data_IF_270782926364
#
_entry.id   IF_270782926364
#
_cell.length_a   1.000
_cell.length_b   1.000
_cell.length_c   1.000
_cell.angle_alpha   90.00
_cell.angle_beta   90.00
_cell.angle_gamma   90.00
#
_symmetry.space_group_name_H-M   'P 1'
#
loop_
_entity.id
_entity.type
_entity.pdbx_description
1 polymer ?
#
# COMPACT_ATOMS: atom_id res chain seq x y z
N UNK A 1 -15.60 8.27 37.07
CA UNK A 1 -16.07 9.64 36.27
C UNK A 1 -14.11 9.72 36.46
N UNK A 2 -13.72 10.35 34.84
CA UNK A 2 -12.79 11.19 34.06
C UNK A 2 -11.60 10.41 34.47
N UNK A 3 -10.58 10.36 33.33
CA UNK A 3 -10.22 10.95 31.97
C UNK A 3 -10.72 10.63 30.74
N UNK A 4 -11.43 10.55 29.65
CA UNK A 4 -10.94 10.42 28.28
C UNK A 4 -10.02 11.75 28.33
N UNK A 5 -8.89 11.39 27.63
CA UNK A 5 -7.96 12.16 26.77
C UNK A 5 -8.84 12.55 25.10
N UNK A 6 -9.80 13.38 25.08
CA UNK A 6 -9.99 13.78 24.01
C UNK A 6 -9.14 14.66 23.43
N UNK A 7 -7.92 14.46 22.85
CA UNK A 7 -7.56 15.31 22.02
C UNK A 7 -8.09 16.23 21.17
N UNK A 8 -8.07 17.35 21.26
CA UNK A 8 -8.98 18.72 21.12
C UNK A 8 -8.01 19.16 19.83
N UNK A 9 -8.21 19.21 18.72
CA UNK A 9 -8.22 19.90 17.40
C UNK A 9 -6.92 19.75 16.92
N UNK A 10 -6.64 19.25 15.71
CA UNK A 10 -6.64 20.05 14.41
C UNK A 10 -7.33 19.12 13.13
N UNK A 11 -8.25 19.08 12.78
CA UNK A 11 -8.35 18.97 11.32
C UNK A 11 -7.08 19.72 10.66
N UNK A 12 -6.13 18.84 10.42
CA UNK A 12 -5.08 19.65 9.69
C UNK A 12 -5.56 19.70 8.06
N UNK A 13 -5.07 20.59 7.37
CA UNK A 13 -5.79 20.84 6.09
C UNK A 13 -5.31 19.84 5.49
N UNK A 14 -5.97 19.45 4.78
CA UNK A 14 -6.60 18.61 3.94
C UNK A 14 -4.72 17.91 3.54
N UNK A 15 -4.47 16.74 3.15
CA UNK A 15 -3.08 16.77 2.07
C UNK A 15 -3.16 17.10 0.84
N UNK A 16 -2.34 17.97 0.17
CA UNK A 16 -2.54 18.04 -1.03
C UNK A 16 -2.70 17.50 -2.10
N UNK A 17 -3.50 17.36 -3.10
CA UNK A 17 -3.64 16.88 -4.37
C UNK A 17 -2.36 16.71 -5.21
N UNK A 18 -1.83 15.33 -5.75
CA UNK A 18 -0.99 15.00 -6.45
C UNK A 18 -1.09 15.91 -7.79
N UNK A 19 0.23 15.79 -8.46
CA UNK A 19 0.09 16.69 -9.55
C UNK A 19 -1.03 16.19 -10.59
N UNK A 20 -1.35 17.69 -11.38
CA UNK A 20 -2.43 17.53 -12.46
C UNK A 20 -2.26 16.34 -13.22
N UNK A 21 -3.19 16.03 -13.86
CA UNK A 21 -3.05 14.61 -15.05
C UNK A 21 -4.49 13.96 -15.32
N UNK A 22 -4.36 13.36 -16.00
CA UNK A 22 -5.71 12.18 -16.26
C UNK A 22 -4.90 10.88 -15.76
N UNK A 23 -5.64 9.53 -15.87
CA UNK A 23 -4.98 8.34 -15.72
C UNK A 23 -4.32 7.82 -16.37
N UNK A 24 -4.41 8.40 -17.87
CA UNK A 24 -3.39 8.08 -18.65
C UNK A 24 -1.92 8.75 -19.09
N UNK A 25 -1.78 9.71 -18.39
CA UNK A 25 -0.79 10.53 -18.18
C UNK A 25 0.55 10.50 -17.34
N UNK A 26 -0.28 10.16 -15.79
CA UNK A 26 0.43 9.54 -14.81
C UNK A 26 0.98 8.85 -14.79
N UNK A 27 2.34 9.06 -14.66
CA UNK A 27 3.69 7.67 -14.27
C UNK A 27 3.94 7.77 -13.03
N UNK A 28 4.69 6.41 -12.62
CA UNK A 28 5.41 6.23 -11.34
C UNK A 28 5.87 7.60 -10.49
N UNK A 29 6.18 8.25 -11.28
CA UNK A 29 7.18 9.39 -10.56
C UNK A 29 6.30 10.39 -10.02
N UNK A 30 5.08 10.14 -10.31
CA UNK A 30 4.15 11.81 -9.69
C UNK A 30 3.29 11.02 -8.67
N UNK A 31 3.37 9.62 -8.13
CA UNK A 31 3.67 9.40 -7.07
C UNK A 31 4.29 9.01 -5.80
N UNK A 32 5.94 9.24 -6.52
CA UNK A 32 6.63 9.43 -5.30
C UNK A 32 6.61 10.15 -4.36
N UNK A 33 7.04 9.62 -2.97
CA UNK A 33 6.76 10.71 -1.71
C UNK A 33 8.20 10.39 -1.22
N UNK A 34 8.57 11.42 -0.81
CA UNK A 34 9.81 11.91 -0.01
C UNK A 34 9.91 11.56 1.64
N UNK A 35 8.69 10.92 2.07
CA UNK A 35 8.77 10.36 3.34
C UNK A 35 8.84 11.64 4.38
N UNK A 36 8.66 13.05 4.12
CA UNK A 36 8.74 14.27 4.98
C UNK A 36 7.22 14.68 4.79
N UNK A 37 7.29 15.02 6.02
CA UNK A 37 5.73 15.95 6.18
C UNK A 37 5.06 16.57 5.03
N UNK A 38 6.02 17.35 4.18
CA UNK A 38 5.87 18.20 3.25
C UNK A 38 5.65 17.07 1.63
N UNK A 39 5.61 16.16 1.86
CA UNK A 39 5.58 14.92 0.61
C UNK A 39 4.13 14.25 0.49
N UNK A 40 3.57 14.35 1.73
CA UNK A 40 1.98 13.52 1.92
C UNK A 40 1.14 14.36 0.85
N UNK A 41 0.73 13.61 -0.13
CA UNK A 41 -0.07 14.04 -0.71
C UNK A 41 -1.52 12.55 -1.15
N UNK A 42 -2.49 13.19 -2.23
CA UNK A 42 -3.59 12.20 -2.22
C UNK A 42 -4.06 12.55 -3.87
N UNK A 43 -4.18 11.85 -4.26
CA UNK A 43 -4.50 11.58 -5.89
C UNK A 43 -6.24 10.86 -5.90
N UNK A 44 -7.19 12.34 -6.17
CA UNK A 44 -8.47 12.19 -6.58
C UNK A 44 -9.09 11.49 -7.79
N UNK A 45 -9.53 10.62 -7.65
CA UNK A 45 -10.61 9.92 -8.95
C UNK A 45 -12.01 9.74 -9.32
N UNK A 46 -12.91 9.53 -10.21
CA UNK A 46 -14.10 9.19 -9.92
C UNK A 46 -14.73 8.75 -11.07
N UNK A 47 -15.49 7.84 -10.87
CA UNK A 47 -16.41 7.23 -12.01
C UNK A 47 -17.58 7.83 -12.63
N UNK A 48 -18.09 9.06 -11.52
CA UNK A 48 -19.53 9.70 -11.55
C UNK A 48 -20.59 8.99 -10.65
N UNK A 49 -19.75 8.27 -10.13
CA UNK A 49 -20.93 6.96 -9.10
C UNK A 49 -20.26 6.99 -7.68
N UNK A 50 -18.61 6.81 -7.75
CA UNK A 50 -17.95 6.89 -6.64
C UNK A 50 -16.48 7.71 -7.08
N UNK A 51 -15.83 7.62 -5.79
CA UNK A 51 -14.61 8.80 -5.53
C UNK A 51 -13.53 7.52 -5.42
N UNK A 52 -12.71 7.70 -5.80
CA UNK A 52 -11.32 6.88 -5.04
C UNK A 52 -10.31 8.17 -4.68
N UNK A 53 -9.85 8.03 -3.27
CA UNK A 53 -8.99 8.68 -2.73
C UNK A 53 -7.50 7.86 -2.91
N UNK A 54 -6.61 8.06 -3.85
CA UNK A 54 -5.51 6.93 -3.96
C UNK A 54 -4.61 7.97 -3.09
N UNK A 55 -3.14 7.61 -1.85
CA UNK A 55 -2.39 7.76 -0.93
C UNK A 55 -1.32 6.85 -1.28
N UNK A 56 -0.08 8.17 -1.65
CA UNK A 56 0.70 6.75 -1.84
C UNK A 56 1.69 6.56 -0.40
N UNK A 57 2.28 5.75 -0.41
CA UNK A 57 3.06 5.36 0.99
C UNK A 57 4.31 4.60 0.52
N UNK A 58 5.14 4.77 1.76
CA UNK A 58 6.36 4.51 1.63
C UNK A 58 6.85 4.12 3.06
N UNK A 59 7.85 2.71 3.04
CA UNK A 59 7.51 2.44 4.58
C UNK A 59 8.30 2.61 5.74
N UNK A 60 8.69 3.67 5.29
CA UNK A 60 10.10 4.32 6.36
C UNK A 60 10.22 5.80 5.96
N UNK A 61 9.84 6.89 7.18
CA UNK A 61 9.47 8.16 6.78
C UNK A 61 9.99 8.50 8.07
N UNK A 62 9.56 10.23 7.59
CA UNK A 62 9.63 10.71 9.25
C UNK A 62 7.80 10.48 9.78
N UNK A 63 7.91 10.65 10.97
CA UNK A 63 6.76 10.29 11.94
C UNK A 63 5.82 12.03 11.80
N UNK A 64 5.75 12.92 11.02
CA UNK A 64 4.89 13.78 10.87
C UNK A 64 4.05 13.61 9.18
N UNK A 65 4.69 12.83 8.25
CA UNK A 65 4.44 12.33 7.62
C UNK A 65 3.01 11.31 7.49
N UNK A 66 3.50 10.21 8.56
CA UNK A 66 2.00 9.04 9.03
C UNK A 66 1.08 10.01 9.24
N UNK A 67 1.29 11.20 10.35
CA UNK A 67 0.79 11.38 11.40
C UNK A 67 -0.32 12.18 10.55
N UNK A 68 0.04 12.98 9.26
CA UNK A 68 -0.85 13.57 8.39
C UNK A 68 -1.77 12.84 7.20
N UNK A 69 -1.46 11.72 6.87
CA UNK A 69 -1.90 10.70 6.43
C UNK A 69 -2.82 9.92 7.33
N UNK A 70 -2.88 9.44 8.49
CA UNK A 70 -3.75 9.31 9.52
C UNK A 70 -4.88 10.24 9.45
N UNK A 71 -4.49 11.44 9.86
CA UNK A 71 -5.33 12.65 9.68
C UNK A 71 -6.35 12.82 8.22
N UNK A 72 -5.80 12.34 7.64
CA UNK A 72 -6.89 12.67 6.23
C UNK A 72 -7.12 11.10 5.97
N UNK A 73 -7.02 10.10 6.58
CA UNK A 73 -8.05 8.91 6.52
C UNK A 73 -9.36 9.08 7.37
N UNK A 74 -8.79 9.56 8.42
CA UNK A 74 -9.90 9.54 9.57
C UNK A 74 -10.76 10.82 8.80
N UNK A 75 -10.43 11.70 8.13
CA UNK A 75 -11.04 12.93 7.50
C UNK A 75 -11.93 12.07 6.49
N UNK A 76 -11.64 11.00 5.78
CA UNK A 76 -11.97 10.63 4.36
C UNK A 76 -13.01 9.17 4.83
N UNK A 77 -13.02 8.85 5.85
CA UNK A 77 -13.91 7.95 6.55
C UNK A 77 -14.96 8.68 7.36
N UNK A 78 -14.79 9.39 7.87
CA UNK A 78 -16.05 10.33 8.51
C UNK A 78 -17.05 10.62 6.79
N UNK A 79 -16.32 10.69 6.15
CA UNK A 79 -17.36 11.14 4.92
C UNK A 79 -17.94 9.68 4.21
N UNK A 80 -17.45 8.73 4.52
CA UNK A 80 -18.25 7.41 4.68
C UNK A 80 -17.29 6.55 3.23
N UNK A 81 -16.14 7.18 3.53
CA UNK A 81 -15.24 5.78 2.39
C UNK A 81 -14.52 5.15 3.27
N UNK A 82 -14.51 4.02 2.71
CA UNK A 82 -14.24 2.54 3.22
C UNK A 82 -12.78 2.57 2.96
N UNK A 83 -11.35 2.33 4.05
CA UNK A 83 -10.41 2.15 3.81
C UNK A 83 -9.66 0.73 3.70
N UNK A 84 -9.11 0.60 2.18
CA UNK A 84 -8.36 -0.37 1.30
C UNK A 84 -7.00 0.09 1.54
N UNK A 85 -6.36 -1.02 2.29
CA UNK A 85 -4.82 -1.26 2.62
C UNK A 85 -4.24 -2.02 2.10
N UNK A 86 -2.73 -1.95 1.78
CA UNK A 86 -1.26 -2.73 1.65
C UNK A 86 -0.47 -3.19 2.87
N UNK A 87 -0.73 -4.63 3.16
CA UNK A 87 -0.40 -5.28 4.77
C UNK A 87 -0.47 -6.73 4.42
N UNK A 88 0.92 -7.06 3.63
CA UNK A 88 1.25 -8.52 3.30
C UNK A 88 0.98 -8.80 4.89
N UNK A 89 -0.01 -9.62 5.35
CA UNK A 89 -0.23 -10.40 6.46
C UNK A 89 0.89 -11.70 6.20
N UNK A 90 2.46 -11.23 7.10
CA UNK A 90 2.99 -12.53 7.28
C UNK A 90 2.87 -13.10 8.59
N UNK A 91 1.86 -12.79 9.18
CA UNK A 91 1.89 -13.29 11.24
C UNK A 91 1.16 -14.24 10.76
N UNK A 92 0.13 -14.64 10.08
CA UNK A 92 -1.12 -15.50 9.63
C UNK A 92 -0.50 -16.61 8.79
N UNK A 93 0.58 -16.45 7.43
CA UNK A 93 1.36 -17.31 6.68
C UNK A 93 2.08 -18.26 7.42
N UNK A 94 1.53 -19.44 6.27
CA UNK A 94 2.74 -20.33 6.63
C UNK A 94 3.95 -20.36 7.00
N UNK A 95 4.98 -21.40 6.99
CA UNK A 95 6.72 -20.93 7.42
C UNK A 95 7.18 -21.62 5.42
N UNK A 96 6.27 -22.30 5.14
CA UNK A 96 6.68 -22.16 3.49
C UNK A 96 6.21 -21.13 2.62
N UNK A 97 5.54 -20.86 2.72
CA UNK A 97 5.22 -19.58 2.13
C UNK A 97 6.21 -18.19 1.97
N UNK A 98 6.26 -18.06 3.76
CA UNK A 98 7.29 -17.00 4.38
C UNK A 98 8.71 -17.21 3.10
N UNK A 99 9.08 -18.94 3.58
CA UNK A 99 10.52 -18.73 2.56
C UNK A 99 9.98 -18.87 0.92
N UNK A 100 9.45 -19.29 0.63
CA UNK A 100 8.74 -18.43 -0.97
C UNK A 100 8.97 -16.64 -1.11
N UNK A 101 8.50 -16.55 -0.65
CA UNK A 101 8.45 -14.61 -0.56
C UNK A 101 10.43 -14.89 -0.43
N UNK A 102 10.77 -15.20 0.74
CA UNK A 102 12.13 -14.77 0.90
C UNK A 102 12.97 -15.77 -0.15
N UNK A 103 12.36 -16.69 -0.59
CA UNK A 103 13.41 -16.95 -2.05
C UNK A 103 13.08 -15.81 -3.07
N UNK A 104 11.73 -15.59 -3.15
CA UNK A 104 11.85 -14.05 -4.00
C UNK A 104 12.75 -12.90 -3.66
N UNK A 105 12.57 -12.68 -2.73
CA UNK A 105 12.91 -11.10 -2.35
C UNK A 105 14.57 -10.95 -1.53
N UNK A 106 14.44 -12.41 -1.12
CA UNK A 106 15.86 -12.23 -0.10
C UNK A 106 15.72 -11.80 1.90
N UNK A 107 14.35 -11.43 1.46
CA UNK A 107 14.05 -10.79 3.11
C UNK A 107 12.24 -11.15 3.42
N UNK A 108 11.78 -10.85 4.23
CA UNK A 108 9.97 -10.60 4.07
C UNK A 108 10.12 -9.37 4.57
N UNK A 109 9.15 -8.48 3.21
CA UNK A 109 9.20 -7.08 3.38
C UNK A 109 7.83 -7.08 5.27
N UNK A 110 7.90 -7.43 5.75
CA UNK A 110 7.52 -7.03 7.12
C UNK A 110 7.58 -5.57 8.17
N UNK A 111 6.67 -5.53 9.18
CA UNK A 111 7.38 -4.45 9.72
C UNK A 111 7.91 -4.28 11.02
N UNK A 112 8.29 -5.45 11.10
CA UNK A 112 9.38 -5.86 11.74
C UNK A 112 10.86 -5.88 10.93
N UNK A 113 10.85 -6.05 10.07
CA UNK A 113 12.35 -5.52 9.23
C UNK A 113 12.21 -4.27 8.87
N UNK A 114 11.22 -3.61 8.53
CA UNK A 114 11.23 -2.04 8.37
C UNK A 114 11.78 -1.58 9.75
N UNK A 115 11.10 -1.79 10.94
CA UNK A 115 11.52 -1.00 12.19
C UNK A 115 12.82 -1.35 12.50
N UNK A 116 13.78 -2.39 12.09
CA UNK A 116 15.06 -3.37 12.03
C UNK A 116 16.25 -2.56 11.70
N UNK A 117 15.64 -1.22 10.40
CA UNK A 117 16.49 -1.15 9.16
C UNK A 117 16.04 0.66 9.13
N UNK A 118 15.56 0.73 9.84
CA UNK A 118 15.49 2.46 10.00
C UNK A 118 16.59 3.42 10.14
N UNK A 119 16.69 4.52 9.42
CA UNK A 119 17.64 5.48 9.81
C UNK A 119 17.38 6.36 10.71
N UNK A 120 18.48 6.99 11.63
CA UNK A 120 18.55 7.98 12.18
C UNK A 120 17.02 8.86 11.90
N UNK A 121 16.00 9.24 12.44
CA UNK A 121 15.68 10.46 12.58
C UNK A 121 13.83 9.74 11.47
N UNK A 122 13.91 8.74 11.36
CA UNK A 122 12.88 7.94 10.76
C UNK A 122 11.99 7.21 11.82
N UNK A 123 11.26 6.76 11.05
CA UNK A 123 10.13 5.47 11.74
C UNK A 123 9.91 4.89 10.90
N UNK A 124 9.55 3.75 10.98
CA UNK A 124 8.94 2.47 10.34
C UNK A 124 7.67 2.88 10.30
N UNK A 125 6.58 2.24 9.44
CA UNK A 125 5.11 2.94 9.04
C UNK A 125 4.47 2.07 10.19
N UNK A 126 3.91 1.90 10.92
CA UNK A 126 2.61 1.73 11.98
C UNK A 126 1.49 1.75 11.10
N UNK A 127 1.40 0.67 11.13
CA UNK A 127 0.47 0.28 10.64
C UNK A 127 -1.55 0.34 11.30
N UNK A 128 -1.42 0.39 12.77
CA UNK A 128 -2.42 0.25 13.22
C UNK A 128 -2.36 1.70 13.71
N UNK A 129 -2.14 2.61 13.65
CA UNK A 129 -2.18 4.13 13.08
C UNK A 129 -3.24 4.66 12.25
N UNK A 130 -3.08 4.14 11.01
CA UNK A 130 -4.56 3.96 10.15
C UNK A 130 -5.57 3.48 10.68
N UNK A 131 -5.55 2.59 11.50
CA UNK A 131 -6.88 1.69 11.11
C UNK A 131 -7.84 2.41 12.40
N UNK A 132 -9.49 1.74 12.28
CA UNK A 132 -10.20 1.73 13.93
C UNK A 132 -10.96 3.61 13.35
N UNK A 133 -10.84 4.11 12.75
CA UNK A 133 -11.22 5.87 12.44
C UNK A 133 -12.96 4.99 12.37
N UNK A 134 -13.80 6.35 12.81
CA UNK A 134 -15.27 5.81 12.44
C UNK A 134 -15.85 6.19 11.43
N UNK A 135 -16.59 5.43 10.65
CA UNK A 135 -17.42 6.12 9.30
C UNK A 135 -17.77 4.94 8.42
N UNK A 136 -16.20 4.40 7.57
CA UNK A 136 -16.03 3.39 6.90
C UNK A 136 -15.68 2.31 7.56
N UNK A 137 -15.53 1.13 6.62
CA UNK A 137 -14.47 -0.12 7.05
C UNK A 137 -13.02 -0.16 6.90
N UNK A 138 -12.52 -0.92 7.74
CA UNK A 138 -11.07 -1.30 7.17
C UNK A 138 -10.90 -2.56 6.77
N UNK A 139 -10.47 -2.87 5.13
CA UNK A 139 -10.36 -3.98 4.85
C UNK A 139 -8.41 -3.47 4.01
N UNK A 140 -8.03 -4.86 4.78
CA UNK A 140 -6.86 -5.71 3.99
C UNK A 140 -7.52 -5.65 2.50
N UNK A 141 -6.57 -5.70 1.67
CA UNK A 141 -6.95 -5.70 0.00
C UNK A 141 -5.61 -6.12 -0.59
N UNK A 142 -4.43 -6.45 0.50
CA UNK A 142 -3.34 -7.01 0.01
C UNK A 142 -3.26 -8.59 -0.43
N UNK A 143 -2.82 -8.82 -1.42
CA UNK A 143 -2.36 -10.72 -1.50
C UNK A 143 -2.01 -11.15 -0.19
N UNK A 144 -1.79 -12.61 0.28
CA UNK A 144 -1.24 -13.17 0.76
C UNK A 144 0.11 -13.43 0.11
N UNK A 145 1.19 -13.82 1.23
CA UNK A 145 2.39 -14.65 0.57
C UNK A 145 1.93 -15.80 0.22
N UNK A 146 1.11 -16.30 -0.09
CA UNK A 146 1.01 -18.22 -0.67
C UNK A 146 0.78 -17.32 -2.58
N UNK A 147 -0.44 -16.40 -2.15
CA UNK A 147 -0.80 -16.13 -3.55
C UNK A 147 0.33 -14.81 -4.46
N UNK A 148 0.85 -14.49 -3.73
CA UNK A 148 2.05 -13.91 -4.39
C UNK A 148 3.07 -14.51 -4.90
N UNK A 149 3.51 -15.99 -4.05
CA UNK A 149 4.43 -16.77 -4.20
C UNK A 149 3.87 -17.83 -5.78
N UNK A 150 2.32 -17.84 -5.25
CA UNK A 150 1.58 -18.86 -6.34
C UNK A 150 2.10 -18.06 -7.88
N UNK A 151 1.69 -16.90 -7.87
CA UNK A 151 1.14 -15.60 -8.99
C UNK A 151 3.03 -16.17 -9.74
N UNK A 152 3.78 -15.88 -9.11
CA UNK A 152 5.58 -15.97 -9.54
C UNK A 152 5.86 -16.96 -10.15
N UNK A 153 5.16 -18.36 -9.30
CA UNK A 153 5.54 -20.07 -10.09
C UNK A 153 4.34 -20.32 -11.27
N UNK A 154 3.51 -19.67 -11.23
CA UNK A 154 2.73 -19.62 -12.44
C UNK A 154 3.56 -19.05 -13.66
N UNK A 155 4.04 -17.64 -13.49
CA UNK A 155 4.32 -16.85 -14.07
C UNK A 155 6.28 -17.59 -14.90
N UNK A 156 6.71 -17.89 -14.26
CA UNK A 156 8.19 -18.27 -14.37
C UNK A 156 8.65 -19.70 -14.52
N UNK A 157 8.09 -20.06 -13.27
CA UNK A 157 8.25 -21.39 -12.71
C UNK A 157 8.55 -21.49 -11.00
N UNK A 158 8.91 -22.72 -10.38
CA UNK A 158 8.68 -23.27 -8.82
C UNK A 158 10.02 -22.09 -8.57
N UNK A 159 9.41 -21.22 -7.12
CA UNK A 159 10.85 -21.12 -6.65
C UNK A 159 11.78 -21.86 -6.16
N UNK A 160 12.93 -21.63 -6.54
CA UNK A 160 14.31 -23.03 -5.59
C UNK A 160 14.17 -22.22 -4.11
N UNK A 161 13.89 -23.21 -3.08
CA UNK A 161 14.27 -22.77 -1.82
C UNK A 161 15.46 -23.34 -1.36
N UNK A 162 16.75 -22.35 -1.97
CA UNK A 162 17.99 -22.58 -1.06
C UNK A 162 18.40 -23.50 0.08
N UNK A 163 19.57 -24.28 0.03
CA UNK A 163 19.76 -24.52 1.97
C UNK A 163 19.64 -23.61 2.80
N UNK A 164 20.48 -22.47 2.25
CA UNK A 164 20.73 -21.09 2.88
C UNK A 164 19.47 -20.61 3.25
N UNK A 165 17.98 -20.80 2.49
CA UNK A 165 17.04 -20.22 2.80
C UNK A 165 16.31 -21.31 3.84
N UNK A 166 16.16 -22.43 3.68
CA UNK A 166 15.99 -23.87 4.94
C UNK A 166 16.41 -23.45 6.38
N UNK A 167 18.00 -22.92 6.55
CA UNK A 167 18.81 -23.32 7.80
C UNK A 167 19.09 -21.77 8.63
N UNK A 168 19.24 -20.14 7.68
CA UNK A 168 19.12 -19.38 7.73
C UNK A 168 17.97 -18.51 8.67
N UNK A 169 17.91 -17.97 10.21
CA UNK A 169 17.08 -17.68 10.61
C UNK A 169 15.99 -16.42 9.59
N UNK A 170 14.75 -16.59 9.71
CA UNK A 170 13.58 -16.28 9.15
C UNK A 170 13.72 -14.82 8.97
N UNK A 171 14.28 -13.98 9.78
CA UNK A 171 14.10 -12.59 9.99
C UNK A 171 15.70 -12.08 9.20
N UNK A 172 16.90 -12.89 8.76
CA UNK A 172 17.92 -12.81 8.31
C UNK A 172 17.75 -12.75 6.90
N UNK A 173 18.43 -11.94 5.93
CA UNK A 173 18.86 -11.76 4.69
C UNK A 173 19.40 -13.14 4.59
N UNK A 174 18.67 -13.84 3.06
CA UNK A 174 19.80 -14.52 2.16
C UNK A 174 19.47 -14.38 0.61
N UNK A 175 20.13 -14.70 -0.20
CA UNK A 175 20.35 -14.52 -1.66
C UNK A 175 19.07 -14.88 -2.21
N UNK A 176 18.33 -14.45 -2.91
CA UNK A 176 16.74 -14.33 -3.87
C UNK A 176 17.45 -15.47 -4.82
N UNK A 177 16.88 -16.64 -5.00
CA UNK A 177 16.78 -17.23 -6.17
C UNK A 177 15.67 -17.23 -7.40
N UNK A 178 15.01 -15.84 -7.62
CA UNK A 178 14.28 -16.02 -8.61
C UNK A 178 14.55 -14.79 -9.46
N UNK A 179 14.44 -14.92 -10.56
CA UNK A 179 14.47 -13.82 -11.69
C UNK A 179 14.58 -12.51 -11.08
N UNK A 180 15.55 -11.69 -11.03
CA UNK A 180 15.34 -10.61 -10.71
C UNK A 180 14.52 -9.75 -11.56
N UNK A 181 14.48 -9.83 -12.97
CA UNK A 181 13.62 -9.25 -14.49
C UNK A 181 12.75 -9.40 -13.89
N UNK A 182 11.83 -10.45 -13.04
CA UNK A 182 10.41 -11.04 -13.29
C UNK A 182 9.81 -10.42 -12.14
N UNK A 183 10.65 -10.35 -10.60
CA UNK A 183 10.04 -10.02 -9.48
C UNK A 183 8.50 -8.53 -9.62
N UNK A 184 9.08 -7.83 -9.87
CA UNK A 184 8.37 -6.41 -10.81
C UNK A 184 7.24 -7.03 -11.40
N UNK A 185 7.00 -8.03 -12.23
CA UNK A 185 5.91 -8.39 -12.61
C UNK A 185 4.70 -8.58 -11.58
N UNK A 186 5.26 -9.32 -10.66
CA UNK A 186 4.42 -9.72 -9.64
C UNK A 186 4.57 -8.91 -7.97
N UNK A 187 5.22 -8.43 -7.51
CA UNK A 187 5.44 -7.26 -6.52
C UNK A 187 4.70 -6.08 -6.92
N UNK A 188 4.44 -5.52 -8.70
CA UNK A 188 4.24 -4.46 -8.28
C UNK A 188 3.26 -4.95 -9.41
N UNK A 189 2.92 -5.71 -10.73
CA UNK A 189 2.21 -5.48 -11.94
C UNK A 189 0.87 -6.41 -11.08
N UNK A 190 0.93 -7.88 -11.21
CA UNK A 190 0.15 -8.58 -10.47
C UNK A 190 -0.86 -7.64 -9.24
N UNK A 191 -0.44 -7.26 -8.23
CA UNK A 191 -1.05 -6.45 -7.25
C UNK A 191 -1.52 -4.98 -7.80
N UNK A 192 -1.14 -4.44 -8.49
CA UNK A 192 -1.81 -3.23 -9.15
C UNK A 192 -3.27 -3.83 -9.68
N UNK A 193 -2.86 -4.97 -10.65
CA UNK A 193 -4.36 -5.47 -11.11
C UNK A 193 -5.26 -6.30 -10.09
N UNK A 194 -4.52 -6.63 -8.74
CA UNK A 194 -5.72 -7.21 -7.83
C UNK A 194 -6.61 -6.12 -7.03
N UNK A 195 -5.91 -4.88 -7.05
CA UNK A 195 -5.90 -3.57 -5.97
C UNK A 195 -7.38 -3.15 -6.75
N UNK A 196 -6.99 -2.95 -8.38
CA UNK A 196 -7.69 -2.36 -9.26
C UNK A 196 -9.10 -3.69 -9.39
N UNK A 197 -9.02 -4.11 -9.58
CA UNK A 197 -10.95 -4.84 -9.85
C UNK A 197 -11.04 -5.23 -7.86
N UNK A 198 -10.23 -5.15 -6.81
CA UNK A 198 -10.78 -5.11 -5.63
C UNK A 198 -11.67 -3.45 -5.48
N UNK A 199 -10.93 -2.28 -6.22
CA UNK A 199 -11.42 -1.11 -6.24
C UNK A 199 -12.92 -0.79 -7.41
N UNK A 200 -13.15 -1.40 -8.13
CA UNK A 200 -14.08 -1.62 -9.46
C UNK A 200 -15.22 -2.41 -8.57
N UNK A 201 -15.06 -2.91 -7.64
CA UNK A 201 -16.18 -3.76 -6.69
C UNK A 201 -16.57 -3.16 -5.72
N UNK A 202 -15.77 -2.26 -5.22
CA UNK A 202 -16.31 -1.56 -3.81
C UNK A 202 -17.56 -0.87 -4.59
N UNK A 203 -18.21 -1.16 -2.92
CA UNK A 203 -19.77 -0.57 -2.64
C UNK A 203 -20.24 1.08 -2.80
N UNK A 204 -18.65 1.37 -2.26
CA UNK A 204 -18.95 2.91 -2.72
C UNK A 204 -17.63 3.92 -2.94
N UNK A 205 -17.60 4.99 -2.27
CA UNK A 205 -16.42 5.55 -1.96
C UNK A 205 -14.93 5.03 -0.89
N UNK A 206 -13.67 4.79 -2.02
CA UNK A 206 -12.59 4.34 -1.13
C UNK A 206 -11.40 4.97 -1.26
N UNK A 207 -10.88 5.16 0.23
CA UNK A 207 -9.34 5.62 -0.02
C UNK A 207 -8.74 4.12 0.22
N UNK A 208 -7.76 4.67 -0.39
CA UNK A 208 -5.95 3.87 -0.74
C UNK A 208 -4.94 4.30 -0.12
N UNK A 209 -4.72 3.17 0.70
CA UNK A 209 -3.17 2.99 1.54
C UNK A 209 -2.52 2.41 0.79
N UNK A 210 -1.60 2.46 -0.05
CA UNK A 210 -0.70 1.68 -1.11
C UNK A 210 0.59 2.31 -1.10
N UNK A 211 1.69 1.39 -1.68
CA UNK A 211 3.25 1.93 -2.09
C UNK A 211 3.08 3.06 -3.10
N UNK A 212 3.53 3.87 -2.62
CA UNK A 212 3.38 4.55 -4.12
C UNK A 212 4.06 4.17 -5.94
N UNK A 213 4.95 3.15 -5.83
CA UNK A 213 5.15 2.35 -6.48
C UNK A 213 3.66 1.66 -7.82
N UNK A 214 2.92 1.47 -6.80
CA UNK A 214 1.50 0.94 -7.59
C UNK A 214 0.68 2.03 -7.68
N UNK A 215 0.95 3.05 -7.87
CA UNK A 215 -0.14 4.29 -8.13
C UNK A 215 -0.81 4.20 -9.46
N UNK A 216 0.54 4.45 -10.61
CA UNK A 216 0.50 4.29 -11.61
C UNK A 216 0.05 3.37 -12.43
N UNK A 217 0.23 2.05 -12.05
CA UNK A 217 -0.27 0.67 -12.86
C UNK A 217 -1.62 0.50 -12.01
N UNK A 218 -2.38 0.48 -10.75
CA UNK A 218 -3.10 0.34 -10.37
C UNK A 218 -4.39 1.18 -11.11
N UNK A 219 -4.54 2.60 -11.21
CA UNK A 219 -5.03 3.57 -12.02
C UNK A 219 -5.76 3.08 -13.57
N UNK A 220 -4.38 2.37 -14.21
CA UNK A 220 -4.33 2.38 -15.52
C UNK A 220 -5.29 0.86 -15.72
N UNK A 221 -5.04 0.20 -14.47
CA UNK A 221 -5.50 -1.24 -14.66
C UNK A 221 -7.43 -0.92 -14.46
N UNK A 222 -7.62 -0.18 -13.41
CA UNK A 222 -8.92 0.23 -13.10
C UNK A 222 -9.50 1.29 -14.29
N UNK A 223 -8.79 1.71 -14.72
CA UNK A 223 -9.86 2.72 -16.14
C UNK A 223 -9.59 1.34 -17.17
N UNK A 224 -9.21 0.25 -17.04
CA UNK A 224 -8.89 -0.86 -18.23
C UNK A 224 -10.57 -1.47 -17.68
N UNK A 225 -10.72 -1.91 -16.45
CA UNK A 225 -12.11 -2.03 -16.14
C UNK A 225 -13.23 -1.19 -16.33
N UNK A 226 -12.93 -0.10 -15.70
CA UNK A 226 -14.26 0.54 -16.22
C UNK A 226 -13.64 1.96 -16.50
N UNK A 227 -13.48 2.61 -18.07
CA UNK A 227 -13.16 3.57 -19.12
C UNK A 227 -13.86 5.55 -18.40
N UNK A 228 -14.37 4.87 -17.46
CA UNK A 228 -15.40 6.42 -16.75
C UNK A 228 -14.44 6.82 -15.85
N UNK A 229 -13.72 6.12 -15.29
CA UNK A 229 -12.76 6.91 -14.38
C UNK A 229 -11.62 7.49 -15.46
N UNK A 230 -12.24 8.48 -14.08
CA UNK A 230 -11.17 10.16 -14.40
C UNK A 230 -10.36 10.95 -13.57
N UNK A 231 -9.45 11.89 -13.31
CA UNK A 231 -9.51 12.78 -12.09
C UNK A 231 -10.52 13.53 -11.57
N UNK A 232 -10.50 13.81 -10.79
CA UNK A 232 -11.91 14.25 -9.94
C UNK A 232 -11.82 15.93 -10.90
N UNK A 233 -12.39 17.20 -10.14
CA UNK A 233 -12.53 18.34 -10.80
C UNK A 233 -11.88 18.48 -9.59
N UNK A 234 -10.59 19.33 -9.40
CA UNK A 234 -10.18 20.84 -8.51
C UNK A 234 -11.08 21.21 -8.58
N UNK A 235 -11.53 21.72 -7.13
CA UNK A 235 -12.60 23.33 -6.62
C UNK A 235 -11.64 23.96 -6.25
#
# INVERSE_FOLDING_TARGET
MAAAVIGNNAAGDPIPEGPPGDIGTLTEEDFIVDGSAGGAKRFTFTNGERSLYFIPMIHIAEQPFYDRIAAEVERLKLNGADLYYEFIDFDTASVADKRRIRAMLGMLPSPAFYAENVSDGLVAQDNEAFLGFPGGQDVNVDLTPAQIADAYEMLIGPLEISEENLSTPMRDFVLPTADPARVTQITVDARNRHLAAVIDTAPGNVVVLYGAAHGAGTLQELRALDPEWRRAPTF
#
